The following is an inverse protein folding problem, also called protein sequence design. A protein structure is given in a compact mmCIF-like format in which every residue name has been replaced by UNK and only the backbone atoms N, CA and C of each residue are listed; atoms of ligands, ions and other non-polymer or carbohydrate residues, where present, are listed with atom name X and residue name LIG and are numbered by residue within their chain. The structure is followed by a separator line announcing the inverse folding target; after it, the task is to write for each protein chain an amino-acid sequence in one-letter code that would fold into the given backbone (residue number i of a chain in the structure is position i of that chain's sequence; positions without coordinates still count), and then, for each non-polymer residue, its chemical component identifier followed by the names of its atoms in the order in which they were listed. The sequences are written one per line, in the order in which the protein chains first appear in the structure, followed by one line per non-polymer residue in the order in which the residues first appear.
data_IF_910000851520
#
_entry.id   IF_910000851520
#
_cell.length_a   1.000
_cell.length_b   1.000
_cell.length_c   1.000
_cell.angle_alpha   90.00
_cell.angle_beta   90.00
_cell.angle_gamma   90.00
#
_symmetry.space_group_name_H-M   'P 1'
#
loop_
_entity.id
_entity.type
_entity.pdbx_description
1 polymer ?
#
# COMPACT_ATOMS: atom_id res chain seq x y z
N UNK A 1 106.29 -3.21 3.72
CA UNK A 1 105.21 -4.25 3.79
C UNK A 1 104.32 -4.09 4.26
N UNK A 2 103.54 -3.20 3.69
CA UNK A 2 102.06 -3.20 3.06
C UNK A 2 100.82 -4.44 4.02
N UNK A 3 99.88 -3.98 4.33
CA UNK A 3 98.99 -4.08 5.35
C UNK A 3 97.73 -5.36 3.93
N UNK A 4 97.43 -6.09 5.50
CA UNK A 4 96.37 -7.09 4.76
C UNK A 4 95.35 -6.27 4.52
N UNK A 5 94.77 -6.80 3.39
CA UNK A 5 93.37 -6.17 3.06
C UNK A 5 91.90 -6.41 3.26
N UNK A 6 91.74 -5.92 3.96
CA UNK A 6 90.35 -5.44 4.45
C UNK A 6 89.05 -6.34 3.09
N UNK A 7 88.74 -7.37 3.49
CA UNK A 7 88.04 -7.80 2.45
C UNK A 7 86.46 -6.63 2.43
N UNK A 8 85.88 -6.48 1.43
CA UNK A 8 85.09 -6.04 1.21
C UNK A 8 83.53 -6.70 1.68
N UNK A 9 82.22 -5.70 2.29
CA UNK A 9 81.63 -6.36 2.61
C UNK A 9 80.61 -6.50 1.78
N UNK A 10 80.38 -8.01 2.02
CA UNK A 10 79.02 -8.82 0.82
C UNK A 10 77.85 -8.11 0.67
N UNK A 11 77.52 -7.38 -0.17
CA UNK A 11 76.43 -7.04 -0.15
C UNK A 11 75.35 -7.82 -0.30
N UNK A 12 74.17 -8.33 0.49
CA UNK A 12 73.08 -9.19 0.53
C UNK A 12 72.09 -8.65 -0.46
N UNK A 13 72.29 -9.48 -1.61
CA UNK A 13 70.63 -9.07 -2.06
C UNK A 13 69.56 -9.12 -1.01
N UNK A 14 68.66 -8.24 -1.43
CA UNK A 14 66.87 -8.08 -0.74
C UNK A 14 66.28 -9.24 -1.16
N UNK A 15 65.95 -10.32 -0.06
CA UNK A 15 64.99 -11.47 -0.78
C UNK A 15 63.99 -11.05 -1.30
N UNK A 16 63.07 -11.88 -2.30
CA UNK A 16 62.03 -11.25 -2.95
C UNK A 16 61.28 -10.65 -1.69
N UNK A 17 60.80 -9.67 -1.70
CA UNK A 17 59.51 -9.35 -1.09
C UNK A 17 58.15 -10.15 -0.98
N UNK A 18 57.96 -10.91 -0.18
CA UNK A 18 56.90 -11.33 0.15
C UNK A 18 55.57 -10.48 -0.79
N UNK A 19 55.18 -11.36 -1.67
CA UNK A 19 53.67 -10.66 -2.69
C UNK A 19 52.16 -10.36 -1.72
N UNK A 20 52.34 -9.78 -0.28
CA UNK A 20 51.60 -8.93 0.11
C UNK A 20 50.19 -8.66 -1.09
N UNK A 21 49.09 -9.97 -1.15
CA UNK A 21 47.83 -9.60 -1.79
C UNK A 21 47.44 -8.19 -1.23
N UNK A 22 47.91 -6.91 -2.06
CA UNK A 22 47.29 -5.63 -1.73
C UNK A 22 45.77 -5.38 -0.90
N UNK A 23 45.86 -4.21 -0.14
CA UNK A 23 44.57 -3.95 0.67
C UNK A 23 43.45 -3.99 -0.71
N UNK A 24 43.46 -3.83 -1.41
CA UNK A 24 42.44 -3.82 -2.76
C UNK A 24 42.13 -5.20 -3.27
N UNK A 25 43.00 -6.28 -2.90
CA UNK A 25 42.17 -7.63 -3.10
C UNK A 25 41.60 -7.97 -1.78
N UNK A 26 41.68 -8.02 -0.92
CA UNK A 26 40.83 -8.41 0.46
C UNK A 26 40.00 -7.16 0.73
N UNK A 27 40.07 -6.15 0.85
CA UNK A 27 39.07 -5.05 1.34
C UNK A 27 38.12 -4.87 0.13
N UNK A 28 39.13 -4.40 -1.08
CA UNK A 28 37.76 -4.22 -1.89
C UNK A 28 36.60 -5.38 -1.75
N UNK A 29 37.10 -6.74 -2.17
CA UNK A 29 36.43 -7.51 -2.75
C UNK A 29 35.31 -8.27 -1.17
N UNK A 30 36.14 -7.64 0.13
CA UNK A 30 34.93 -7.53 1.15
C UNK A 30 33.91 -6.50 1.09
N UNK A 31 33.96 -5.75 0.38
CA UNK A 31 33.23 -4.30 0.14
C UNK A 31 32.32 -4.79 -0.52
N UNK A 32 32.81 -5.23 -1.97
CA UNK A 32 31.82 -6.18 -2.66
C UNK A 32 30.57 -6.98 -2.82
N UNK A 33 31.54 -8.26 -1.41
CA UNK A 33 30.65 -9.26 -1.12
C UNK A 33 29.72 -8.92 -0.11
N UNK A 34 29.75 -7.77 0.86
CA UNK A 34 29.26 -6.79 1.64
C UNK A 34 27.72 -6.36 1.35
N UNK A 35 28.32 -5.60 -0.07
CA UNK A 35 27.37 -4.62 -0.55
C UNK A 35 26.17 -5.45 -1.31
N UNK A 36 26.85 -6.75 -1.97
CA UNK A 36 25.87 -8.03 -2.69
C UNK A 36 24.94 -8.77 -1.15
N UNK A 37 25.79 -8.88 -0.34
CA UNK A 37 24.94 -9.15 0.91
C UNK A 37 23.50 -8.34 1.14
N UNK A 38 24.33 -7.33 1.35
CA UNK A 38 23.52 -6.01 2.02
C UNK A 38 21.95 -6.10 1.00
N UNK A 39 22.62 -5.71 -0.62
CA UNK A 39 21.58 -5.54 -1.77
C UNK A 39 20.75 -7.14 -1.48
N UNK A 40 20.94 -8.44 -1.68
CA UNK A 40 20.84 -9.30 -1.13
C UNK A 40 19.05 -9.50 -0.14
N UNK A 41 19.89 -8.93 1.01
CA UNK A 41 19.11 -9.05 2.29
C UNK A 41 17.71 -7.59 2.12
N UNK A 42 18.30 -6.42 1.90
CA UNK A 42 17.07 -5.51 1.36
C UNK A 42 16.21 -5.95 0.36
N UNK A 43 16.69 -6.50 -0.89
CA UNK A 43 15.49 -7.10 -2.13
C UNK A 43 15.03 -8.22 -1.40
N UNK A 44 15.74 -9.62 -0.93
CA UNK A 44 15.03 -10.70 -0.25
C UNK A 44 14.21 -10.45 0.85
N UNK A 45 14.45 -9.43 1.56
CA UNK A 45 13.73 -8.89 3.10
C UNK A 45 12.44 -8.27 2.41
N UNK A 46 12.33 -7.19 1.47
CA UNK A 46 11.55 -6.68 1.11
C UNK A 46 10.01 -7.54 0.12
N UNK A 47 11.01 -8.23 -0.70
CA UNK A 47 10.04 -8.70 -1.41
C UNK A 47 9.15 -10.35 -0.63
N UNK A 48 10.10 -10.74 0.88
CA UNK A 48 9.47 -11.43 1.93
C UNK A 48 8.04 -10.80 2.59
N UNK A 49 8.80 -9.76 2.93
CA UNK A 49 7.51 -8.82 3.41
C UNK A 49 6.25 -8.24 2.82
N UNK A 50 6.39 -8.31 1.52
CA UNK A 50 5.52 -7.65 0.97
C UNK A 50 4.48 -9.27 0.27
N UNK A 51 5.26 -10.33 -0.11
CA UNK A 51 4.55 -11.45 -0.32
C UNK A 51 4.04 -12.13 0.97
N UNK A 52 4.76 -11.75 2.53
CA UNK A 52 3.70 -12.14 3.71
C UNK A 52 2.34 -10.90 3.49
N UNK A 53 2.80 -9.80 3.44
CA UNK A 53 1.43 -8.66 3.82
C UNK A 53 0.33 -9.22 2.57
N UNK A 54 0.61 -9.16 1.90
CA UNK A 54 -0.32 -9.49 1.04
C UNK A 54 -1.05 -11.54 1.53
N UNK A 55 -0.75 -12.32 1.38
CA UNK A 55 -0.91 -13.38 1.72
C UNK A 55 -1.83 -12.76 3.50
N UNK A 56 -1.65 -12.02 4.33
CA UNK A 56 -1.83 -11.61 5.25
C UNK A 56 -3.34 -10.97 4.94
N UNK A 57 -3.24 -9.71 4.45
CA UNK A 57 -4.24 -8.39 4.11
C UNK A 57 -5.11 -9.42 2.66
N UNK A 58 -5.40 -10.17 2.03
CA UNK A 58 -6.17 -10.79 0.87
C UNK A 58 -6.40 -11.84 0.61
N UNK A 59 -7.71 -12.55 0.57
CA UNK A 59 -7.72 -13.64 0.79
C UNK A 59 -8.06 -14.88 -0.48
N UNK A 60 -8.19 -15.37 -1.18
CA UNK A 60 -8.39 -16.66 -1.71
C UNK A 60 -10.05 -16.76 -2.46
N UNK A 61 -10.85 -16.25 -0.83
CA UNK A 61 -12.39 -16.23 -0.83
C UNK A 61 -13.01 -14.96 -0.89
N UNK A 62 -13.87 -14.37 -1.83
CA UNK A 62 -14.90 -13.27 -1.41
C UNK A 62 -15.46 -13.43 -0.36
N UNK A 63 -15.59 -12.29 0.60
CA UNK A 63 -16.64 -12.34 1.52
C UNK A 63 -18.50 -11.94 0.78
N UNK A 64 -18.82 -12.27 1.77
CA UNK A 64 -20.23 -12.55 1.07
C UNK A 64 -20.62 -10.70 1.92
N UNK A 65 -21.09 -9.87 1.12
CA UNK A 65 -21.50 -8.22 1.18
C UNK A 65 -23.09 -8.28 1.76
N UNK A 66 -23.60 -8.68 2.69
CA UNK A 66 -25.11 -8.44 2.35
C UNK A 66 -25.32 -7.01 3.01
N UNK A 67 -26.11 -6.87 1.53
CA UNK A 67 -26.63 -5.64 1.19
C UNK A 67 -28.35 -5.44 1.29
N UNK A 68 -29.10 -5.14 2.14
CA UNK A 68 -30.21 -4.53 2.31
C UNK A 68 -31.05 -4.11 0.80
N UNK A 69 -31.95 -5.13 0.13
CA UNK A 69 -31.94 -4.69 -1.07
C UNK A 69 -33.74 -3.34 -0.52
N UNK A 70 -33.39 -2.48 -1.33
CA UNK A 70 -33.80 -0.99 -1.37
C UNK A 70 -35.47 -1.43 -2.49
N UNK A 71 -36.96 -1.09 -1.83
CA UNK A 71 -37.70 -0.57 -2.30
C UNK A 71 -37.74 -0.25 -3.81
N UNK A 72 -38.61 -0.40 -4.18
CA UNK A 72 -38.86 0.64 -5.45
C UNK A 72 -38.99 2.28 -5.30
N UNK A 73 -39.25 2.47 -4.25
CA UNK A 73 -39.46 3.93 -3.89
C UNK A 73 -38.25 4.25 -3.59
N UNK A 74 -37.83 3.67 -2.31
CA UNK A 74 -36.37 4.25 -1.49
C UNK A 74 -35.37 4.25 -3.22
N UNK A 75 -35.50 3.38 -4.32
CA UNK A 75 -34.57 3.43 -5.08
C UNK A 75 -35.17 4.89 -6.48
N UNK A 76 -36.07 5.27 -6.28
CA UNK A 76 -36.94 6.17 -6.59
C UNK A 76 -36.10 7.77 -5.99
N UNK A 77 -36.23 7.94 -4.69
CA UNK A 77 -35.75 8.91 -4.07
C UNK A 77 -34.33 9.13 -3.93
N UNK A 78 -33.71 8.03 -3.95
CA UNK A 78 -32.32 7.92 -4.51
C UNK A 78 -31.24 8.60 -5.64
N UNK A 79 -32.02 8.05 -6.64
CA UNK A 79 -32.02 8.41 -8.23
C UNK A 79 -32.73 10.09 -8.42
N UNK A 80 -33.48 10.26 -7.54
CA UNK A 80 -33.93 11.71 -7.95
C UNK A 80 -32.98 12.93 -7.17
N UNK A 81 -32.40 12.37 -5.78
CA UNK A 81 -31.50 13.19 -5.24
C UNK A 81 -29.97 13.03 -5.88
N UNK A 82 -29.31 12.25 -6.43
CA UNK A 82 -28.46 11.99 -7.45
C UNK A 82 -28.34 12.89 -8.61
N UNK A 83 -29.90 12.84 -9.58
CA UNK A 83 -30.10 13.59 -10.85
C UNK A 83 -30.32 14.90 -10.05
N UNK A 84 -30.37 15.19 -9.24
CA UNK A 84 -30.51 16.84 -8.90
C UNK A 84 -29.28 17.06 -8.44
N UNK A 85 -28.18 16.47 -7.95
CA UNK A 85 -27.06 16.56 -7.44
C UNK A 85 -26.14 16.76 -9.02
N UNK A 86 -26.52 15.88 -9.84
CA UNK A 86 -25.84 16.03 -11.47
C UNK A 86 -26.05 17.29 -12.01
N UNK A 87 -27.27 17.73 -12.13
CA UNK A 87 -27.97 18.88 -12.50
C UNK A 87 -27.10 19.79 -11.74
N UNK A 88 -27.21 20.02 -10.13
CA UNK A 88 -26.67 21.35 -9.66
C UNK A 88 -25.25 21.02 -10.33
N UNK A 89 -24.70 20.16 -10.36
CA UNK A 89 -23.00 20.22 -10.55
C UNK A 89 -22.77 20.15 -12.17
N UNK A 90 -23.59 19.97 -13.06
CA UNK A 90 -23.67 20.77 -14.55
C UNK A 90 -23.91 22.00 -14.72
N UNK A 91 -24.34 22.68 -14.12
CA UNK A 91 -25.21 23.64 -13.83
C UNK A 91 -24.18 24.96 -13.37
N UNK A 92 -23.53 24.89 -12.28
CA UNK A 92 -22.67 24.83 -11.72
C UNK A 92 -23.10 25.86 -10.22
N UNK A 93 -24.16 24.99 -9.97
CA UNK A 93 -24.84 25.68 -9.07
C UNK A 93 -24.99 25.23 -7.59
N UNK A 94 -25.33 25.74 -6.65
CA UNK A 94 -24.76 25.49 -5.49
C UNK A 94 -26.12 24.38 -4.87
N UNK A 95 -26.11 23.49 -4.38
CA UNK A 95 -27.20 22.49 -3.87
C UNK A 95 -26.83 21.63 -2.56
N UNK A 96 -27.61 21.78 -1.80
CA UNK A 96 -27.51 20.59 -0.69
C UNK A 96 -27.79 19.91 -0.79
N UNK A 97 -27.40 18.52 -0.62
CA UNK A 97 -28.29 16.71 -0.47
C UNK A 97 -27.66 15.98 0.07
N UNK A 98 -28.51 15.72 1.20
CA UNK A 98 -28.15 14.55 2.37
C UNK A 98 -28.37 13.28 1.60
N UNK A 99 -27.39 12.01 1.97
CA UNK A 99 -27.66 10.88 1.82
C UNK A 99 -27.54 9.92 2.64
N UNK A 100 -28.75 9.56 3.35
CA UNK A 100 -28.56 8.33 4.23
C UNK A 100 -27.68 7.33 3.59
N UNK A 101 -27.36 5.93 4.52
CA UNK A 101 -26.83 4.92 4.15
C UNK A 101 -27.44 3.90 3.44
N UNK A 102 -29.19 3.79 3.47
CA UNK A 102 -29.66 2.92 2.97
C UNK A 102 -29.85 3.46 0.96
N UNK A 103 -30.18 4.32 0.97
CA UNK A 103 -29.31 5.80 -0.03
C UNK A 103 -28.51 5.52 -1.01
N UNK A 104 -27.78 5.64 -0.26
CA UNK A 104 -26.34 5.28 -0.90
C UNK A 104 -26.30 3.72 -1.70
N UNK A 105 -26.41 3.07 -1.01
CA UNK A 105 -26.47 1.57 -1.15
C UNK A 105 -27.42 1.44 -1.94
N UNK A 106 -28.79 2.25 -2.07
CA UNK A 106 -29.71 1.73 -3.37
C UNK A 106 -28.76 2.39 -4.39
N UNK A 107 -28.22 3.12 -4.47
CA UNK A 107 -27.69 4.06 -5.17
C UNK A 107 -26.45 3.00 -6.30
N UNK A 108 -25.83 2.33 -5.22
CA UNK A 108 -24.61 1.33 -5.80
C UNK A 108 -24.86 0.13 -5.84
N UNK A 109 -26.28 -0.50 -5.67
CA UNK A 109 -26.75 -1.81 -6.47
C UNK A 109 -27.45 -1.44 -7.49
N UNK A 110 -27.65 -0.09 -8.26
CA UNK A 110 -28.61 0.16 -9.43
C UNK A 110 -28.25 1.12 -10.39
N UNK A 111 -27.26 1.62 -10.21
CA UNK A 111 -26.75 2.81 -10.99
C UNK A 111 -25.70 2.51 -11.68
N UNK A 112 -25.61 2.82 -13.21
CA UNK A 112 -24.97 2.43 -14.02
C UNK A 112 -23.10 2.10 -13.73
N UNK A 113 -22.93 3.76 -12.91
CA UNK A 113 -21.22 3.88 -12.66
C UNK A 113 -20.95 3.39 -11.54
N UNK A 114 -21.67 2.17 -10.74
CA UNK A 114 -21.64 1.82 -9.64
C UNK A 114 -21.76 0.13 -10.25
N UNK A 115 -21.37 0.21 -10.94
CA UNK A 115 -21.49 -2.11 -11.80
C UNK A 115 -20.83 -2.86 -10.98
N UNK A 116 -19.38 -2.10 -11.10
CA UNK A 116 -17.80 -2.82 -10.63
C UNK A 116 -18.00 -2.94 -8.82
N UNK A 117 -18.84 -2.36 -8.41
CA UNK A 117 -19.24 -2.44 -6.45
C UNK A 117 -20.63 -2.41 -5.89
N UNK A 118 -21.34 -3.50 -7.30
CA UNK A 118 -22.54 -3.92 -7.48
C UNK A 118 -22.50 -5.02 -6.13
N UNK A 119 -22.79 -5.46 -5.39
CA UNK A 119 -22.32 -7.09 -4.04
C UNK A 119 -21.07 -6.85 -4.11
N UNK A 120 -20.41 -6.02 -4.20
CA UNK A 120 -19.03 -6.38 -3.38
C UNK A 120 -18.52 -5.01 -2.30
N UNK A 121 -19.45 -4.09 -2.26
CA UNK A 121 -19.37 -2.69 -1.42
C UNK A 121 -20.81 -2.54 -0.82
N UNK A 122 -20.56 -2.09 0.31
CA UNK A 122 -21.82 -1.59 1.60
C UNK A 122 -21.40 0.04 2.27
N UNK A 123 -21.88 0.53 2.40
CA UNK A 123 -22.04 1.99 3.08
C UNK A 123 -22.46 1.49 4.22
N UNK A 124 -22.59 1.62 5.68
CA UNK A 124 -22.84 2.05 7.14
C UNK A 124 -22.56 3.47 7.60
N UNK A 125 -23.66 4.70 8.12
CA UNK A 125 -23.33 5.63 8.38
C UNK A 125 -23.85 5.71 10.26
N UNK A 126 -22.79 5.93 11.32
CA UNK A 126 -23.39 6.16 12.36
C UNK A 126 -22.30 6.93 13.35
N UNK A 127 -23.19 7.78 14.10
CA UNK A 127 -22.30 9.10 14.97
C UNK A 127 -21.36 9.89 13.86
N UNK A 128 -21.95 10.27 12.90
CA UNK A 128 -21.08 10.77 12.26
C UNK A 128 -19.72 10.29 11.02
N UNK A 129 -19.81 8.86 11.61
CA UNK A 129 -18.49 7.89 10.92
C UNK A 129 -19.16 7.69 9.89
N UNK A 130 -18.78 7.32 8.82
CA UNK A 130 -18.72 6.27 7.41
C UNK A 130 -18.55 4.89 7.54
N UNK A 131 -18.85 3.77 7.70
CA UNK A 131 -18.17 2.62 7.27
C UNK A 131 -18.20 1.82 6.39
N UNK A 132 -16.95 1.45 5.37
CA UNK A 132 -17.72 0.67 4.10
C UNK A 132 -16.82 -0.76 4.02
N UNK A 133 -17.89 -1.50 3.78
CA UNK A 133 -17.36 -2.50 4.10
C UNK A 133 -16.80 -3.07 2.16
N UNK A 134 -15.81 -3.66 1.80
CA UNK A 134 -15.19 -4.11 0.22
C UNK A 134 -15.29 -5.66 0.34
N UNK A 135 -15.30 -5.90 -0.59
CA UNK A 135 -14.73 -7.61 -0.73
C UNK A 135 -15.17 -7.41 -2.64
N UNK A 136 -13.12 -6.97 -3.16
CA UNK A 136 -13.14 -6.61 -4.39
C UNK A 136 -12.52 -7.78 -4.82
N UNK A 137 -12.23 -8.06 -5.70
CA UNK A 137 -11.57 -9.38 -7.06
C UNK A 137 -10.29 -8.59 -7.28
N UNK A 138 -9.18 -9.13 -7.02
CA UNK A 138 -7.15 -8.19 -7.28
C UNK A 138 -6.98 -8.53 -8.84
N UNK A 139 -7.77 -9.27 -9.62
CA UNK A 139 -7.65 -9.85 -10.77
C UNK A 139 -7.20 -8.81 -11.84
N UNK A 140 -7.49 -7.53 -11.63
CA UNK A 140 -7.36 -6.39 -12.62
C UNK A 140 -6.12 -5.94 -12.56
N UNK A 141 -5.37 -6.24 -11.24
CA UNK A 141 -4.17 -5.58 -10.90
C UNK A 141 -3.03 -6.45 -11.78
N UNK A 142 -2.07 -5.45 -11.85
CA UNK A 142 -1.26 -6.00 -12.95
C UNK A 142 0.04 -6.70 -12.16
N UNK A 143 0.15 -7.21 -10.85
CA UNK A 143 0.60 -7.98 -10.10
C UNK A 143 0.28 -9.07 -10.17
N UNK A 144 1.08 -10.10 -10.77
CA UNK A 144 1.23 -11.83 -10.86
C UNK A 144 0.39 -12.72 -9.73
N UNK A 145 0.98 -11.95 -8.24
CA UNK A 145 0.60 -12.67 -7.12
C UNK A 145 -0.96 -12.47 -6.73
N UNK A 146 -1.40 -11.07 -7.12
CA UNK A 146 -2.79 -10.93 -6.63
C UNK A 146 -4.21 -11.52 -8.06
N UNK A 147 -3.65 -12.62 -8.41
CA UNK A 147 -4.38 -13.02 -9.75
C UNK A 147 -5.24 -14.13 -8.27
N UNK A 148 -6.26 -14.63 -8.71
CA UNK A 148 -7.40 -15.62 -8.08
C UNK A 148 -7.62 -14.87 -6.74
N UNK A 149 -6.75 -13.97 -6.18
CA UNK A 149 -6.80 -13.08 -4.61
C UNK A 149 -8.12 -11.83 -4.80
N UNK A 150 -8.72 -12.05 -3.52
CA UNK A 150 -9.94 -11.19 -2.83
C UNK A 150 -9.28 -10.49 -2.38
N UNK A 151 -9.81 -8.89 -1.72
CA UNK A 151 -9.47 -8.08 -0.58
C UNK A 151 -10.86 -7.31 -0.57
N UNK A 152 -10.80 -7.99 1.13
CA UNK A 152 -11.90 -8.34 1.78
C UNK A 152 -11.74 -7.26 3.10
N UNK A 153 -12.03 -6.03 3.16
CA UNK A 153 -11.48 -5.23 4.31
C UNK A 153 -12.91 -4.22 4.64
N UNK A 154 -13.13 -3.78 5.92
CA UNK A 154 -13.48 -2.58 5.90
C UNK A 154 -13.09 -1.47 6.40
N UNK A 155 -13.47 0.22 6.34
CA UNK A 155 -12.89 1.05 6.62
C UNK A 155 -13.77 2.22 7.37
N UNK A 156 -13.37 2.65 8.12
CA UNK A 156 -14.20 3.47 8.97
C UNK A 156 -13.39 4.89 8.95
N UNK A 157 -14.32 5.98 8.91
CA UNK A 157 -13.31 7.40 7.90
C UNK A 157 -14.68 8.36 7.84
N UNK A 158 -14.43 9.80 8.61
CA UNK A 158 -14.98 10.63 8.76
C UNK A 158 -14.60 11.52 7.67
N UNK A 159 -15.38 12.47 7.05
CA UNK A 159 -15.36 13.36 6.29
C UNK A 159 -15.73 14.48 6.14
N UNK A 160 -15.35 15.66 6.30
CA UNK A 160 -15.71 17.16 6.33
C UNK A 160 -15.53 18.47 5.56
N UNK A 161 -16.32 19.34 4.65
CA UNK A 161 -15.57 20.53 3.99
C UNK A 161 -16.54 21.65 4.59
N UNK A 162 -15.74 22.48 4.93
CA UNK A 162 -16.31 23.40 5.99
C UNK A 162 -15.28 24.90 5.09
N UNK A 163 -15.49 26.10 5.03
CA UNK A 163 -14.97 27.01 4.74
C UNK A 163 -13.42 27.11 4.49
N UNK A 164 -13.97 26.36 3.52
CA UNK A 164 -12.52 25.66 1.71
C UNK A 164 -11.66 24.68 2.72
N UNK A 165 -12.18 24.17 4.32
CA UNK A 165 -11.23 23.04 5.20
C UNK A 165 -11.46 21.78 5.05
N UNK A 166 -10.96 20.78 3.64
CA UNK A 166 -11.00 19.69 3.38
C UNK A 166 -10.15 19.24 4.71
N UNK A 167 -11.16 18.36 5.59
CA UNK A 167 -10.77 17.31 6.64
C UNK A 167 -11.26 15.75 5.92
N UNK A 168 -10.39 15.16 6.38
CA UNK A 168 -10.76 13.22 6.01
C UNK A 168 -10.06 12.53 6.87
N UNK A 169 -10.21 11.98 7.78
CA UNK A 169 -10.14 11.33 9.15
C UNK A 169 -10.26 9.67 8.93
N UNK A 170 -9.41 8.83 8.96
CA UNK A 170 -9.35 7.18 8.84
C UNK A 170 -9.79 7.41 10.36
N UNK A 171 -10.76 6.32 10.88
CA UNK A 171 -10.63 6.03 11.99
C UNK A 171 -9.77 4.66 12.36
N UNK A 172 -9.91 3.28 11.12
CA UNK A 172 -9.70 2.20 11.24
C UNK A 172 -10.26 1.71 9.92
N UNK A 173 -9.10 0.89 9.65
CA UNK A 173 -9.24 0.30 8.44
C UNK A 173 -8.70 -1.39 8.75
N UNK A 174 -9.41 -2.27 8.05
CA UNK A 174 -9.04 -3.38 8.09
C UNK A 174 -9.30 -4.18 6.73
N UNK A 175 -8.12 -5.48 6.75
CA UNK A 175 -8.37 -5.99 5.36
C UNK A 175 -7.97 -7.68 6.46
N UNK A 176 -9.17 -8.63 5.67
CA UNK A 176 -9.05 -9.89 6.00
C UNK A 176 -8.71 -10.18 7.49
N UNK A 177 -9.85 -9.34 8.59
CA UNK A 177 -9.55 -9.52 9.80
C UNK A 177 -8.12 -9.33 10.62
N UNK A 178 -7.74 -8.75 9.83
CA UNK A 178 -6.08 -7.71 10.11
C UNK A 178 -6.40 -6.28 10.17
N UNK A 179 -6.07 -5.87 11.28
CA UNK A 179 -6.48 -4.16 11.37
C UNK A 179 -4.80 -3.71 10.98
N UNK A 180 -4.77 -2.67 10.05
CA UNK A 180 -3.89 -1.65 9.77
C UNK A 180 -2.85 -0.63 10.93
N UNK A 181 -2.14 -1.01 10.87
CA UNK A 181 -1.83 -0.13 12.18
C UNK A 181 -2.22 1.54 11.85
N UNK A 182 -2.19 1.79 13.52
CA UNK A 182 -2.49 3.60 12.88
C UNK A 182 -1.49 4.59 12.76
N UNK A 183 -0.18 3.78 12.67
CA UNK A 183 0.69 4.57 11.92
C UNK A 183 1.16 5.42 10.26
N UNK A 184 0.29 3.89 10.21
CA UNK A 184 0.08 4.30 8.37
C UNK A 184 -1.16 5.19 8.00
N UNK A 185 -2.39 5.06 8.88
CA UNK A 185 -3.38 5.30 8.79
C UNK A 185 -3.52 7.21 9.08
N UNK A 186 -2.60 7.43 9.82
CA UNK A 186 -2.73 9.09 10.17
C UNK A 186 -1.71 9.27 9.27
N UNK A 187 -1.51 11.00 8.74
CA UNK A 187 -1.48 11.84 7.44
C UNK A 187 0.29 12.23 7.84
N UNK A 188 0.21 12.04 9.19
CA UNK A 188 1.57 12.88 10.06
C UNK A 188 2.83 12.47 9.40
N UNK A 189 2.89 11.60 8.27
CA UNK A 189 4.02 11.24 7.44
C UNK A 189 4.53 11.39 6.16
N UNK A 190 3.56 12.94 5.60
CA UNK A 190 3.90 14.03 4.38
C UNK A 190 4.74 14.79 4.98
#
# INVERSE_FOLDING_TARGET
MSPPMEAPPIMQTPGPAPGGMGCFAKGCLSLIIAGFVLVAVFVGGTFFVVNRALSVFTSTQPVQIEVRQATPAERQVAKAKLDTLRSAARNHQEATIEFNADEINALIANEPEFRGARGHMRVAISNSIASLDVSAPLDSMHWKRLKGRWFNGNIEFGFSYVDDNFNFDIRSAEANGYQFPRAILTSDFM
#
